data_IF_706536109071
#
_entry.id   IF_706536109071
#
_cell.length_a   1.000
_cell.length_b   1.000
_cell.length_c   1.000
_cell.angle_alpha   90.00
_cell.angle_beta   90.00
_cell.angle_gamma   90.00
#
_symmetry.space_group_name_H-M   'P 1'
#
loop_
_entity.id
_entity.type
_entity.pdbx_description
1 polymer ?
#
# COMPACT_ATOMS: atom_id res chain seq x y z
N UNK A 1 -5.57 29.07 32.22
CA UNK A 1 -6.57 27.59 33.17
C UNK A 1 -6.85 26.74 32.59
N UNK A 2 -6.43 25.71 32.87
CA UNK A 2 -6.75 24.48 32.25
C UNK A 2 -8.19 24.22 32.29
N UNK A 3 -9.07 24.75 31.31
CA UNK A 3 -10.40 24.31 31.33
C UNK A 3 -10.22 23.19 30.40
N UNK A 4 -10.84 22.22 30.85
CA UNK A 4 -11.05 20.88 30.09
C UNK A 4 -12.28 20.96 29.23
N UNK A 5 -12.71 21.86 28.44
CA UNK A 5 -13.70 22.24 27.77
C UNK A 5 -12.76 21.75 26.37
N UNK A 6 -13.60 20.45 25.91
CA UNK A 6 -13.65 19.98 24.73
C UNK A 6 -14.72 20.65 23.26
N UNK A 7 -14.02 21.15 22.49
CA UNK A 7 -14.89 21.44 21.49
C UNK A 7 -14.41 20.50 19.86
N UNK A 8 -15.66 19.80 20.15
CA UNK A 8 -16.10 18.60 19.00
C UNK A 8 -17.07 19.56 17.89
N UNK A 9 -16.32 19.35 16.77
CA UNK A 9 -17.09 20.20 15.60
C UNK A 9 -16.94 19.17 14.49
N UNK A 10 -17.49 19.26 13.37
CA UNK A 10 -16.89 18.94 11.76
C UNK A 10 -16.30 20.07 11.53
N UNK A 11 -15.66 19.62 10.48
CA UNK A 11 -14.47 20.45 9.57
C UNK A 11 -15.23 20.87 8.24
N UNK A 12 -14.88 21.98 7.36
CA UNK A 12 -14.29 23.34 8.03
C UNK A 12 -15.34 24.05 9.14
N UNK A 13 -14.69 24.51 10.18
CA UNK A 13 -15.37 24.98 10.63
C UNK A 13 -14.15 26.42 11.50
N UNK A 14 -15.00 27.74 11.63
CA UNK A 14 -14.17 28.77 12.33
C UNK A 14 -15.29 28.85 13.91
N UNK A 15 -14.08 28.51 14.89
CA UNK A 15 -14.68 28.98 16.21
C UNK A 15 -13.60 30.46 17.23
N UNK A 16 -14.10 31.00 17.89
CA UNK A 16 -13.68 32.47 18.09
C UNK A 16 -13.18 31.62 19.76
N UNK A 17 -12.15 31.66 20.16
CA UNK A 17 -11.37 30.90 21.48
C UNK A 17 -10.27 31.94 21.89
N UNK A 18 -10.24 32.11 23.09
CA UNK A 18 -9.59 33.42 23.94
C UNK A 18 -8.22 32.51 23.77
N UNK A 19 -7.43 33.65 24.15
CA UNK A 19 -5.94 33.20 23.89
C UNK A 19 -5.30 32.41 24.99
N UNK A 20 -5.03 31.17 24.56
CA UNK A 20 -3.89 30.40 24.60
C UNK A 20 -3.88 28.97 23.90
N UNK A 21 -2.89 27.73 24.79
CA UNK A 21 -2.28 26.78 24.13
C UNK A 21 -3.53 25.66 23.70
N UNK A 22 -4.02 25.25 22.18
CA UNK A 22 -5.07 24.19 22.25
C UNK A 22 -4.26 23.20 21.83
N UNK A 23 -4.49 21.91 22.00
CA UNK A 23 -4.27 20.47 20.87
C UNK A 23 -5.57 20.03 20.43
N UNK A 24 -5.40 19.94 18.78
CA UNK A 24 -6.26 19.75 18.03
C UNK A 24 -5.89 18.33 17.29
N UNK A 25 -6.86 17.76 17.38
CA UNK A 25 -6.93 15.91 17.36
C UNK A 25 -8.12 15.63 16.42
N UNK A 26 -7.93 14.47 15.28
CA UNK A 26 -9.11 14.11 14.38
C UNK A 26 -9.85 13.08 15.32
N UNK A 27 -11.01 12.96 15.07
CA UNK A 27 -11.58 12.07 15.30
C UNK A 27 -11.40 10.32 14.70
N UNK A 28 -11.18 9.82 15.35
CA UNK A 28 -11.12 8.79 14.55
C UNK A 28 -12.13 7.68 14.27
N UNK A 29 -12.45 7.56 12.97
CA UNK A 29 -13.46 6.60 12.54
C UNK A 29 -13.81 5.30 12.59
N UNK A 30 -14.66 4.94 12.70
CA UNK A 30 -14.81 3.44 13.08
C UNK A 30 -14.68 2.65 12.07
N UNK A 31 -14.91 2.89 10.73
CA UNK A 31 -14.14 2.27 9.69
C UNK A 31 -12.74 2.17 9.63
N UNK A 32 -12.16 1.07 9.16
CA UNK A 32 -10.10 0.61 9.51
C UNK A 32 -9.60 0.98 8.18
N UNK A 33 -10.79 1.97 7.51
CA UNK A 33 -9.85 2.08 5.95
C UNK A 33 -9.40 3.44 6.24
N UNK A 34 -9.55 4.10 6.93
CA UNK A 34 -8.82 5.54 6.87
C UNK A 34 -8.04 5.89 7.55
N UNK A 35 -7.29 6.38 7.18
CA UNK A 35 -5.56 6.78 7.49
C UNK A 35 -5.30 7.85 7.82
N UNK A 36 -5.08 8.73 9.16
CA UNK A 36 -4.99 9.91 9.31
C UNK A 36 -3.53 10.37 8.65
N UNK A 37 -3.45 11.40 8.32
CA UNK A 37 -2.02 11.72 6.86
C UNK A 37 -1.55 13.51 8.11
N UNK A 38 -2.85 13.50 9.18
CA UNK A 38 -1.83 14.26 10.30
C UNK A 38 -1.48 14.24 11.49
N UNK A 39 -0.68 14.62 12.44
CA UNK A 39 -0.37 14.18 13.50
C UNK A 39 -1.50 15.40 14.48
N UNK A 40 -1.84 15.26 15.49
CA UNK A 40 -2.08 15.91 16.16
C UNK A 40 -1.38 17.23 16.40
N UNK A 41 -2.30 18.43 16.33
CA UNK A 41 -1.61 19.97 16.69
C UNK A 41 -1.31 20.63 17.73
N UNK A 42 -0.78 21.14 17.97
CA UNK A 42 -0.60 22.16 19.22
C UNK A 42 -0.47 23.49 18.41
N UNK A 43 -1.21 24.37 18.92
CA UNK A 43 -1.80 25.87 18.20
C UNK A 43 -1.91 26.47 19.78
N UNK A 44 -0.90 27.59 18.97
CA UNK A 44 -0.84 28.73 19.66
C UNK A 44 -1.40 30.03 19.69
N UNK A 45 -2.65 30.35 19.90
CA UNK A 45 -3.30 31.42 19.84
C UNK A 45 -2.94 32.65 20.93
N UNK A 46 -2.71 33.95 20.73
CA UNK A 46 -2.66 34.82 21.05
C UNK A 46 -3.85 35.95 21.26
N UNK A 47 -3.86 37.58 21.82
CA UNK A 47 -4.97 37.38 21.70
C UNK A 47 -5.36 38.44 20.31
N UNK A 48 -5.99 38.62 19.63
CA UNK A 48 -6.35 39.47 18.43
C UNK A 48 -5.96 38.26 17.23
N UNK A 49 -5.41 37.14 17.39
CA UNK A 49 -4.49 36.03 16.52
C UNK A 49 -5.94 35.65 15.56
N UNK A 50 -5.76 35.02 14.00
CA UNK A 50 -5.98 34.03 12.92
C UNK A 50 -5.55 33.48 12.81
N UNK A 51 -5.76 32.15 13.85
CA UNK A 51 -4.80 30.81 12.52
C UNK A 51 -5.82 29.43 12.53
N UNK A 52 -5.05 29.17 11.18
CA UNK A 52 -5.82 27.67 10.39
C UNK A 52 -5.12 26.93 10.96
N UNK A 53 -5.54 26.05 11.98
CA UNK A 53 -5.29 24.13 11.94
C UNK A 53 -5.75 23.64 10.88
N UNK A 54 -4.75 22.81 9.51
CA UNK A 54 -5.22 21.85 8.98
C UNK A 54 -5.15 20.64 9.63
N UNK A 55 -5.72 19.61 9.65
CA UNK A 55 -5.73 18.06 10.14
C UNK A 55 -6.12 17.35 8.60
N UNK A 56 -6.36 16.24 8.54
CA UNK A 56 -6.24 15.57 7.19
C UNK A 56 -6.51 13.78 7.66
N UNK A 57 -7.41 13.18 6.96
CA UNK A 57 -7.06 12.07 6.75
C UNK A 57 -7.49 11.48 5.11
N UNK A 58 -6.80 10.13 4.83
CA UNK A 58 -7.18 9.64 4.07
C UNK A 58 -7.94 8.31 3.83
N UNK A 59 -9.32 7.78 3.15
CA UNK A 59 -9.20 6.40 3.37
C UNK A 59 -9.06 5.55 2.05
N UNK A 60 -9.00 4.65 2.18
CA UNK A 60 -8.05 3.11 1.09
C UNK A 60 -9.06 2.54 0.80
N UNK A 61 -9.03 1.90 -0.53
CA UNK A 61 -10.52 0.84 -1.15
C UNK A 61 -9.50 0.61 -2.47
N UNK A 62 -10.49 0.38 -3.02
CA UNK A 62 -10.22 -0.40 -4.35
C UNK A 62 -9.47 0.33 -5.61
N UNK A 63 -8.38 -0.15 -6.34
CA UNK A 63 -7.97 -0.03 -7.28
C UNK A 63 -7.69 -0.53 -8.69
N UNK A 64 -8.36 -1.47 -8.48
CA UNK A 64 -8.55 -2.27 -9.91
C UNK A 64 -7.78 -3.52 -9.91
N UNK A 65 -6.82 -3.80 -8.46
CA UNK A 65 -5.95 -4.90 -8.52
C UNK A 65 -6.48 -6.09 -8.56
N UNK A 66 -6.09 -7.15 -9.29
CA UNK A 66 -6.42 -8.58 -9.48
C UNK A 66 -5.36 -9.15 -8.58
N UNK A 67 -6.02 -10.77 -7.96
CA UNK A 67 -5.29 -11.53 -7.10
C UNK A 67 -4.29 -12.41 -8.00
N UNK A 68 -3.74 -13.28 -6.90
CA UNK A 68 -2.86 -14.15 -7.92
C UNK A 68 -3.79 -15.35 -8.69
N UNK A 69 -4.74 -15.25 -7.36
CA UNK A 69 -6.26 -16.06 -8.22
C UNK A 69 -6.61 -15.90 -9.61
N UNK A 70 -6.88 -14.29 -9.65
CA UNK A 70 -6.73 -14.24 -11.45
C UNK A 70 -5.86 -14.52 -12.09
N UNK A 71 -4.77 -14.43 -12.20
CA UNK A 71 -3.66 -14.38 -13.01
C UNK A 71 -3.13 -15.84 -12.99
N UNK A 72 -3.60 -16.93 -12.05
CA UNK A 72 -3.39 -17.99 -12.36
C UNK A 72 -4.72 -18.84 -12.77
N UNK A 73 -5.96 -17.94 -13.47
CA UNK A 73 -6.95 -19.20 -13.95
C UNK A 73 -7.20 -18.57 -15.31
N UNK A 74 -8.08 -19.30 -16.02
CA UNK A 74 -8.37 -18.87 -17.78
C UNK A 74 -8.01 -17.63 -17.87
N UNK A 75 -9.36 -16.06 -17.43
CA UNK A 75 -8.99 -14.93 -18.16
C UNK A 75 -7.68 -14.56 -17.61
N UNK A 76 -7.18 -14.67 -16.90
CA UNK A 76 -5.06 -14.38 -16.80
C UNK A 76 -4.59 -15.02 -17.49
N UNK A 77 -4.96 -16.29 -18.05
CA UNK A 77 -3.75 -16.93 -18.85
C UNK A 77 -4.63 -15.97 -20.34
N UNK A 78 -5.58 -15.62 -20.51
CA UNK A 78 -6.00 -15.61 -21.81
C UNK A 78 -5.22 -13.92 -22.06
N UNK A 79 -5.19 -12.85 -21.25
CA UNK A 79 -4.37 -11.78 -21.19
C UNK A 79 -3.07 -12.15 -21.20
N UNK A 80 -2.54 -13.50 -20.42
CA UNK A 80 -1.03 -13.56 -20.42
C UNK A 80 -0.20 -14.22 -21.22
N UNK A 81 -1.43 -14.82 -22.37
CA UNK A 81 -0.74 -15.44 -23.56
C UNK A 81 -1.15 -14.52 -24.77
N UNK A 82 -1.45 -13.33 -25.00
CA UNK A 82 -1.83 -12.15 -25.92
C UNK A 82 -0.94 -11.87 -26.63
N UNK A 83 -1.21 -11.27 -27.30
CA UNK A 83 -0.29 -10.96 -28.84
C UNK A 83 1.37 -10.29 -28.63
N UNK A 84 1.95 -9.60 -27.78
CA UNK A 84 2.70 -9.96 -26.45
C UNK A 84 3.22 -10.61 -25.39
N UNK A 85 3.77 -11.72 -25.95
CA UNK A 85 3.98 -12.89 -23.96
C UNK A 85 4.22 -11.64 -22.82
N UNK A 86 3.80 -11.78 -21.95
CA UNK A 86 3.83 -11.23 -20.64
C UNK A 86 5.48 -12.28 -19.90
N UNK A 87 5.39 -13.54 -20.76
CA UNK A 87 6.85 -13.94 -20.32
C UNK A 87 7.59 -12.91 -20.16
N UNK A 88 7.99 -12.37 -21.07
CA UNK A 88 8.86 -11.34 -21.64
C UNK A 88 9.05 -10.40 -20.17
N UNK A 89 8.25 -9.63 -19.76
CA UNK A 89 8.40 -8.60 -18.63
C UNK A 89 8.28 -9.23 -17.12
N UNK A 90 7.94 -10.66 -17.43
CA UNK A 90 8.30 -11.51 -15.87
C UNK A 90 9.35 -12.40 -15.95
N UNK A 91 10.12 -12.23 -16.88
CA UNK A 91 11.71 -12.76 -17.21
C UNK A 91 12.42 -11.21 -16.73
N UNK A 92 12.17 -10.16 -16.95
CA UNK A 92 12.93 -9.31 -16.72
C UNK A 92 12.75 -8.48 -15.17
N UNK A 93 12.04 -9.41 -14.09
CA UNK A 93 12.06 -9.31 -12.96
C UNK A 93 12.94 -10.30 -12.19
N UNK A 94 13.50 -9.89 -11.16
CA UNK A 94 14.43 -10.82 -10.26
C UNK A 94 13.32 -11.62 -9.42
N UNK A 95 12.76 -12.72 -10.06
CA UNK A 95 11.78 -13.18 -9.25
C UNK A 95 12.43 -14.61 -8.73
N UNK A 96 11.61 -15.47 -7.91
CA UNK A 96 12.72 -16.69 -7.07
C UNK A 96 12.33 -17.78 -6.92
N UNK A 97 12.62 -18.31 -6.47
CA UNK A 97 12.08 -19.86 -6.43
C UNK A 97 12.06 -20.22 -4.87
N UNK A 98 11.12 -21.20 -4.64
CA UNK A 98 11.31 -21.59 -2.99
C UNK A 98 12.75 -21.77 -2.45
N UNK A 99 13.97 -22.14 -3.15
CA UNK A 99 15.23 -22.37 -2.64
C UNK A 99 16.00 -20.92 -2.66
N UNK A 100 15.60 -19.58 -3.67
CA UNK A 100 16.04 -18.75 -3.68
C UNK A 100 16.77 -18.09 -5.09
N UNK A 101 16.54 -19.58 -5.45
CA UNK A 101 17.75 -18.97 -6.84
C UNK A 101 16.66 -18.51 -8.00
N UNK A 102 17.24 -17.74 -9.01
CA UNK A 102 16.32 -16.69 -10.26
C UNK A 102 15.14 -17.65 -10.94
N UNK A 103 13.99 -17.44 -10.44
CA UNK A 103 13.15 -17.95 -11.31
C UNK A 103 12.67 -17.11 -12.77
N UNK A 104 12.87 -17.78 -13.92
CA UNK A 104 12.55 -17.24 -15.13
C UNK A 104 11.22 -17.89 -16.05
N UNK A 105 9.97 -17.48 -16.19
CA UNK A 105 9.01 -18.84 -16.36
C UNK A 105 9.58 -18.72 -17.81
N UNK A 106 9.55 -20.21 -18.45
CA UNK A 106 9.33 -20.41 -19.80
C UNK A 106 7.84 -20.65 -20.73
N UNK A 107 6.74 -20.47 -19.64
CA UNK A 107 5.36 -20.35 -20.62
C UNK A 107 4.59 -20.39 -19.18
N UNK A 108 3.25 -20.17 -19.83
CA UNK A 108 2.36 -19.79 -18.58
C UNK A 108 1.85 -20.99 -17.66
N UNK A 109 1.96 -22.11 -17.78
CA UNK A 109 1.77 -23.32 -17.38
C UNK A 109 2.74 -23.57 -16.05
N UNK A 110 4.10 -23.10 -16.49
CA UNK A 110 4.69 -22.76 -15.68
C UNK A 110 4.81 -21.41 -14.63
N UNK A 111 4.87 -20.31 -15.02
CA UNK A 111 4.09 -19.48 -14.34
C UNK A 111 3.06 -19.60 -13.26
N UNK A 112 1.99 -20.16 -13.78
CA UNK A 112 0.72 -20.78 -13.09
C UNK A 112 1.18 -21.14 -12.23
N UNK A 113 2.31 -22.94 -12.23
CA UNK A 113 2.24 -23.37 -11.44
C UNK A 113 3.27 -22.93 -9.89
N UNK A 114 4.11 -22.14 -10.61
CA UNK A 114 5.20 -21.37 -9.68
C UNK A 114 4.52 -20.49 -8.75
N UNK A 115 3.61 -19.63 -9.56
CA UNK A 115 2.71 -18.73 -9.00
C UNK A 115 1.57 -19.04 -7.42
N UNK A 116 1.07 -20.26 -8.04
CA UNK A 116 -0.09 -21.06 -6.85
C UNK A 116 0.99 -21.40 -5.87
N UNK A 117 2.26 -21.97 -6.08
CA UNK A 117 3.31 -22.49 -4.96
C UNK A 117 3.81 -21.77 -4.06
N UNK A 118 3.42 -20.11 -4.01
CA UNK A 118 4.50 -19.37 -3.51
C UNK A 118 4.17 -19.40 -1.73
N UNK A 119 5.18 -19.37 -0.99
CA UNK A 119 4.93 -19.59 -0.33
C UNK A 119 5.56 -18.75 0.98
N UNK A 120 5.58 -18.19 2.42
CA UNK A 120 6.21 -17.23 3.04
C UNK A 120 7.43 -17.79 3.87
N UNK A 121 7.84 -19.28 3.54
CA UNK A 121 9.00 -20.15 3.75
C UNK A 121 10.35 -19.30 3.58
N UNK A 122 10.39 -19.12 2.28
CA UNK A 122 11.34 -17.95 1.70
C UNK A 122 10.63 -17.08 1.47
N UNK A 123 10.31 -16.02 2.42
CA UNK A 123 9.68 -14.80 2.25
C UNK A 123 9.78 -14.13 0.58
N UNK A 124 10.85 -14.17 0.18
CA UNK A 124 11.27 -13.50 -1.16
C UNK A 124 10.26 -14.40 -2.32
N UNK A 125 10.23 -15.46 -2.08
CA UNK A 125 9.22 -16.62 -2.81
C UNK A 125 7.78 -15.57 -2.96
N UNK A 126 7.59 -15.25 -1.63
CA UNK A 126 6.00 -14.99 -1.40
C UNK A 126 5.66 -13.74 -1.99
N UNK A 127 6.96 -12.67 -2.06
CA UNK A 127 7.33 -11.23 -2.44
C UNK A 127 7.12 -11.23 -4.03
N UNK A 128 7.67 -12.45 -4.59
CA UNK A 128 7.77 -12.70 -5.82
C UNK A 128 6.73 -12.89 -6.60
N UNK A 129 5.67 -13.46 -6.17
CA UNK A 129 4.70 -13.96 -6.26
C UNK A 129 3.67 -12.61 -6.46
N UNK A 130 3.66 -11.73 -5.50
CA UNK A 130 3.08 -10.62 -5.28
C UNK A 130 3.41 -9.49 -6.33
N UNK A 131 4.58 -9.77 -6.57
CA UNK A 131 5.69 -8.37 -7.09
C UNK A 131 4.47 -8.60 -8.93
N UNK A 132 4.98 -10.38 -9.25
CA UNK A 132 4.43 -10.67 -10.35
C UNK A 132 2.45 -10.08 -10.91
N UNK A 133 1.57 -10.57 -9.28
CA UNK A 133 0.27 -9.95 -9.67
C UNK A 133 0.33 -8.36 -9.88
N UNK A 134 1.18 -7.85 -9.15
CA UNK A 134 1.27 -6.42 -9.06
C UNK A 134 1.58 -5.63 -10.30
N UNK A 135 2.62 -6.80 -11.58
CA UNK A 135 3.01 -5.89 -12.02
C UNK A 135 1.90 -6.36 -13.56
N UNK A 136 1.93 -7.43 -13.47
CA UNK A 136 1.06 -7.57 -14.61
C UNK A 136 -0.37 -6.50 -14.66
N UNK A 137 -1.20 -6.54 -13.10
CA UNK A 137 -2.28 -5.15 -12.97
C UNK A 137 -1.86 -4.28 -13.56
N UNK A 138 -0.46 -4.02 -13.25
CA UNK A 138 0.07 -2.15 -14.25
C UNK A 138 0.37 -2.83 -15.72
N UNK A 139 0.62 -3.79 -15.96
CA UNK A 139 0.78 -4.40 -17.38
C UNK A 139 -0.27 -4.07 -18.59
N UNK A 140 -1.89 -4.62 -17.61
CA UNK A 140 -2.41 -4.94 -18.27
C UNK A 140 -3.76 -3.23 -18.14
N UNK A 141 -2.82 -2.90 -17.39
CA UNK A 141 -4.09 -1.02 -17.16
C UNK A 141 -5.04 -1.09 -16.10
N UNK A 142 -4.74 -2.43 -15.35
CA UNK A 142 -6.28 -2.43 -14.21
C UNK A 142 -5.74 -1.30 -12.88
N UNK A 143 -4.58 -1.64 -13.00
CA UNK A 143 -3.79 -0.47 -11.75
C UNK A 143 -3.32 0.48 -12.21
N UNK A 144 -3.25 1.49 -12.50
CA UNK A 144 -2.40 2.43 -12.93
C UNK A 144 -1.27 2.52 -11.89
N UNK A 145 -0.13 2.71 -12.35
CA UNK A 145 1.25 2.67 -11.95
C UNK A 145 1.27 4.24 -11.16
N UNK A 146 0.72 5.03 -11.18
CA UNK A 146 0.89 5.99 -10.46
C UNK A 146 -0.04 6.24 -9.12
N UNK A 147 -1.15 5.02 -9.26
CA UNK A 147 -2.02 5.49 -7.95
C UNK A 147 -0.88 5.01 -6.72
N UNK A 148 -1.81 6.05 -5.71
CA UNK A 148 -0.76 6.13 -4.40
C UNK A 148 -1.82 4.64 -3.68
N UNK A 149 -0.69 3.95 -2.72
CA UNK A 149 -1.15 3.44 -1.99
C UNK A 149 -0.53 3.55 -0.78
N UNK A 150 -1.15 2.29 0.23
CA UNK A 150 -0.46 2.82 1.87
C UNK A 150 0.53 1.72 1.85
N UNK A 151 1.57 1.88 2.05
CA UNK A 151 2.68 1.22 2.23
C UNK A 151 3.92 1.43 2.92
N UNK A 152 3.32 1.38 4.38
CA UNK A 152 3.84 2.10 5.20
C UNK A 152 5.38 1.40 5.59
N UNK A 153 6.44 1.78 6.29
CA UNK A 153 7.67 1.08 6.07
C UNK A 153 8.39 0.75 4.91
N UNK A 154 8.26 0.91 3.82
CA UNK A 154 8.80 0.28 3.06
C UNK A 154 10.20 1.81 2.23
N UNK A 155 10.50 1.84 1.71
CA UNK A 155 11.56 2.91 1.29
C UNK A 155 11.39 3.55 0.91
N UNK A 156 10.28 3.36 -0.74
CA UNK A 156 9.68 4.04 -1.15
C UNK A 156 7.81 5.01 -0.88
N UNK A 157 7.94 4.92 0.53
CA UNK A 157 6.76 5.36 1.16
C UNK A 157 7.52 6.66 1.85
N UNK A 158 6.44 8.12 1.40
CA UNK A 158 6.85 9.26 2.46
C UNK A 158 6.45 8.81 4.01
N UNK A 159 6.67 9.72 4.75
CA UNK A 159 6.62 9.71 6.16
C UNK A 159 5.34 9.55 6.66
N UNK A 160 4.14 9.17 5.53
CA UNK A 160 3.08 9.52 5.90
C UNK A 160 2.58 7.21 5.68
N UNK A 161 3.54 6.91 5.45
CA UNK A 161 3.51 5.19 4.82
C UNK A 161 2.63 5.51 3.14
N UNK A 162 2.61 6.44 2.61
CA UNK A 162 2.23 6.24 1.27
C UNK A 162 3.88 6.27 -0.08
N UNK A 163 3.56 5.26 -1.23
CA UNK A 163 3.86 5.68 -2.22
C UNK A 163 3.11 5.03 -3.53
N UNK A 164 3.91 5.52 -4.55
CA UNK A 164 2.99 4.73 -6.15
C UNK A 164 3.27 3.50 -6.14
N UNK A 165 2.19 3.05 -6.77
CA UNK A 165 2.56 1.52 -7.22
C UNK A 165 3.76 0.99 -7.90
N UNK A 166 4.10 1.79 -8.80
CA UNK A 166 5.60 1.72 -9.39
C UNK A 166 6.80 2.00 -8.55
N UNK A 167 6.61 2.76 -7.86
CA UNK A 167 7.74 3.00 -6.75
C UNK A 167 7.83 1.52 -5.80
N UNK A 168 6.63 1.37 -5.44
CA UNK A 168 6.75 -0.25 -4.66
C UNK A 168 6.79 -1.47 -5.30
N UNK A 169 6.63 -1.51 -6.25
CA UNK A 169 7.15 -2.46 -7.49
C UNK A 169 9.00 -2.45 -7.60
N UNK A 170 8.64 -1.19 -8.09
CA UNK A 170 10.74 -1.46 -8.33
C UNK A 170 11.36 -1.62 -7.05
N UNK A 171 10.77 -0.95 -6.05
CA UNK A 171 11.84 -1.54 -4.84
C UNK A 171 11.87 -2.53 -4.57
N UNK A 172 10.62 -3.81 -4.66
CA UNK A 172 10.41 -5.13 -3.96
C UNK A 172 11.18 -5.78 -5.71
N UNK A 173 11.42 -5.34 -6.67
CA UNK A 173 12.28 -6.21 -7.45
C UNK A 173 14.13 -6.09 -7.35
N UNK A 174 13.82 -5.04 -6.64
CA UNK A 174 15.39 -4.09 -6.31
C UNK A 174 15.68 -5.17 -4.88
N UNK A 175 15.47 -5.06 -4.16
CA UNK A 175 15.11 -5.91 -3.24
C UNK A 175 15.07 -7.67 -3.03
N UNK A 176 14.72 -8.22 -3.99
CA UNK A 176 14.53 -9.34 -4.56
C UNK A 176 15.98 -9.70 -4.72
N UNK A 177 16.95 -8.61 -6.07
CA UNK A 177 17.51 -9.11 -6.80
C UNK A 177 19.09 -8.85 -5.83
N UNK A 178 18.95 -8.26 -4.43
CA UNK A 178 19.47 -8.26 -3.28
C UNK A 178 19.01 -9.82 -2.57
N UNK A 179 18.62 -10.22 -2.41
CA UNK A 179 18.17 -10.89 -0.86
C UNK A 179 17.51 -11.65 -1.47
N UNK A 180 17.82 -12.79 -2.36
CA UNK A 180 16.14 -13.90 -2.61
C UNK A 180 15.92 -15.04 -2.05
N UNK A 181 17.12 -15.46 -0.83
CA UNK A 181 16.87 -16.23 0.03
C UNK A 181 16.31 -15.70 1.76
N UNK A 182 15.29 -15.56 1.79
CA UNK A 182 15.12 -14.70 3.49
C UNK A 182 13.79 -15.73 3.86
N UNK A 183 14.73 -16.52 4.68
CA UNK A 183 14.11 -17.67 5.74
C UNK A 183 13.52 -17.26 7.11
N UNK A 184 12.95 -17.64 7.52
CA UNK A 184 12.87 -17.61 9.73
C UNK A 184 13.96 -16.67 10.02
N UNK A 185 14.36 -15.89 10.76
CA UNK A 185 15.46 -15.46 11.62
C UNK A 185 16.10 -14.39 10.99
N UNK A 186 15.89 -14.33 9.37
CA UNK A 186 16.73 -13.38 8.72
C UNK A 186 16.31 -12.06 9.09
N UNK A 187 17.09 -11.19 8.92
CA UNK A 187 17.30 -10.07 9.22
C UNK A 187 16.21 -8.45 8.36
N UNK A 188 16.65 -9.17 7.10
CA UNK A 188 15.68 -8.78 5.70
C UNK A 188 13.73 -9.49 6.00
N UNK A 189 13.68 -10.32 6.90
CA UNK A 189 12.46 -11.21 6.60
C UNK A 189 11.36 -9.79 6.92
N UNK A 190 11.28 -9.20 7.86
CA UNK A 190 10.39 -7.91 8.54
C UNK A 190 10.21 -6.97 6.99
N UNK A 191 11.24 -6.78 6.51
CA UNK A 191 11.47 -5.72 4.98
C UNK A 191 10.67 -6.30 3.95
N UNK A 192 10.75 -7.37 3.42
CA UNK A 192 10.21 -8.31 2.45
C UNK A 192 8.94 -8.27 3.02
N UNK A 193 8.40 -8.31 4.32
CA UNK A 193 7.41 -8.54 4.47
C UNK A 193 6.11 -7.19 4.56
N UNK A 194 6.52 -6.73 4.84
CA UNK A 194 5.75 -4.85 4.25
C UNK A 194 6.02 -4.58 3.06
N UNK A 195 6.87 -5.17 2.09
CA UNK A 195 6.68 -4.73 0.73
C UNK A 195 5.66 -5.83 0.52
N UNK A 196 5.54 -7.36 0.73
CA UNK A 196 4.71 -8.22 0.41
C UNK A 196 3.85 -7.76 0.86
N UNK A 197 3.56 -7.14 1.93
CA UNK A 197 1.87 -6.79 1.97
C UNK A 197 1.57 -5.72 1.66
N UNK A 198 2.17 -4.17 1.33
CA UNK A 198 1.87 -3.33 0.21
C UNK A 198 1.34 -3.83 -0.85
N UNK A 199 2.12 -4.64 -1.87
CA UNK A 199 1.64 -5.37 -2.88
C UNK A 199 0.77 -6.04 -2.90
N UNK A 200 0.40 -7.01 -1.87
CA UNK A 200 -0.76 -7.96 -1.56
C UNK A 200 -2.11 -7.42 -1.35
N UNK A 201 -1.59 -6.29 -0.43
CA UNK A 201 -3.34 -5.19 -0.21
C UNK A 201 -3.62 -4.38 -1.56
N UNK A 202 -2.62 -4.34 -2.60
CA UNK A 202 -2.89 -4.12 -3.75
C UNK A 202 -3.51 -4.38 -4.80
N UNK A 203 -3.01 -6.28 -4.57
CA UNK A 203 -3.49 -6.99 -5.59
C UNK A 203 -5.12 -7.74 -4.66
N UNK A 204 -5.66 -6.85 -3.86
CA UNK A 204 -6.67 -7.23 -2.93
C UNK A 204 -7.71 -6.21 -2.90
N UNK A 205 -7.55 -4.78 -3.89
CA UNK A 205 -7.87 -4.04 -3.48
C UNK A 205 -8.16 -2.76 -2.14
N UNK A 206 -7.42 -3.13 -1.11
CA UNK A 206 -7.64 -2.81 0.52
C UNK A 206 -6.94 -1.20 0.44
N UNK A 207 -5.77 -0.80 -0.35
CA UNK A 207 -4.64 0.07 0.29
C UNK A 207 -5.10 1.58 -1.33
N UNK A 208 -5.33 1.35 -2.22
CA UNK A 208 -5.38 2.40 -2.90
C UNK A 208 -6.19 3.69 -2.36
N UNK A 209 -5.42 4.71 -1.86
CA UNK A 209 -6.13 5.88 -2.41
C UNK A 209 -7.31 6.47 -2.93
N UNK A 210 -8.76 6.64 -2.36
CA UNK A 210 -9.23 7.08 -2.68
C UNK A 210 -9.90 8.20 -3.49
N UNK A 211 -10.53 8.73 -4.62
CA UNK A 211 -10.26 9.83 -5.36
C UNK A 211 -11.57 10.85 -4.39
N UNK A 212 -12.54 10.28 -3.45
CA UNK A 212 -13.55 10.61 -2.90
C UNK A 212 -13.24 10.44 -1.33
N UNK A 213 -13.69 11.23 -0.23
CA UNK A 213 -13.96 10.59 1.23
C UNK A 213 -15.03 9.10 0.67
N UNK A 214 -14.58 8.42 1.79
CA UNK A 214 -15.67 7.02 1.84
C UNK A 214 -16.60 7.78 2.59
N UNK A 215 -17.42 6.68 3.08
CA UNK A 215 -18.25 6.59 4.01
C UNK A 215 -17.62 6.26 5.50
N UNK A 216 -18.12 7.48 6.97
CA UNK A 216 -17.85 7.18 7.78
C UNK A 216 -18.51 7.60 8.61
N UNK A 217 -18.20 7.01 10.12
CA UNK A 217 -19.08 7.05 11.27
C UNK A 217 -18.14 7.26 12.39
N UNK A 218 -18.51 7.83 13.78
CA UNK A 218 -18.06 7.85 15.36
C UNK A 218 -18.91 7.12 15.77
N UNK A 219 -18.24 6.64 17.18
CA UNK A 219 -19.14 6.09 18.48
C UNK A 219 -20.00 7.40 18.67
N UNK A 220 -20.70 7.06 19.46
CA UNK A 220 -22.04 7.86 20.05
C UNK A 220 -21.33 8.80 21.46
#
# INVERSE_FOLDING_TARGET
IQDNIDYIRFTPVDIILDADTYYVTECTPLEKNWVATTQPLTVQLNNGDDTTASIGNVCLGAGGGLTLGFWSNKNGANLFNAGASDLAPMVSLNLRNPDGSNYDPASYLAFRTWLLSATATNMSYMLSAQLAATSLDVAHGFVKGSALIYAPGTASANPLGFASVNAVVAEANTELGVHGLVLSGNSFRSYQERLKNALDNANNNRSFVQPAPCPFSFAP
#
